data_IF_849406905394
#
_entry.id   IF_849406905394
#
_cell.length_a   1.000
_cell.length_b   1.000
_cell.length_c   1.000
_cell.angle_alpha   90.00
_cell.angle_beta   90.00
_cell.angle_gamma   90.00
#
_symmetry.space_group_name_H-M   'P 1'
#
loop_
_entity.id
_entity.type
_entity.pdbx_description
1 polymer ?
#
# COMPACT_ATOMS: atom_id res chain seq x y z
N UNK A 1 5.77 1.79 -5.32
CA UNK A 1 7.29 1.47 -4.73
C UNK A 1 7.47 1.19 -3.00
N UNK A 2 6.91 2.24 -2.57
CA UNK A 2 7.32 2.30 -1.39
C UNK A 2 6.92 0.60 -0.41
N UNK A 3 5.79 0.29 -0.54
CA UNK A 3 5.15 -0.55 0.04
C UNK A 3 5.65 -1.81 -0.56
N UNK A 4 6.48 -2.33 -1.86
CA UNK A 4 7.11 -3.45 -2.13
C UNK A 4 8.35 -3.21 -1.56
N UNK A 5 9.26 -1.83 -1.15
CA UNK A 5 10.53 -1.96 -0.12
C UNK A 5 9.88 -2.35 0.86
N UNK A 6 9.49 -1.76 2.02
CA UNK A 6 9.29 -2.30 3.01
C UNK A 6 8.58 -3.57 3.42
N UNK A 7 7.86 -4.37 2.75
CA UNK A 7 7.51 -5.59 2.35
C UNK A 7 8.89 -6.55 2.56
N UNK A 8 9.74 -5.74 1.30
CA UNK A 8 10.75 -6.68 0.89
C UNK A 8 12.27 -6.55 2.31
N UNK A 9 12.20 -5.59 2.52
CA UNK A 9 13.15 -4.97 4.05
C UNK A 9 13.13 -6.18 5.10
N UNK A 10 11.77 -5.98 5.42
CA UNK A 10 10.96 -7.11 6.18
C UNK A 10 10.98 -8.44 6.11
N UNK A 11 10.78 -9.05 4.84
CA UNK A 11 10.96 -10.23 4.58
C UNK A 11 12.75 -10.35 4.94
N UNK A 12 13.32 -9.70 4.11
CA UNK A 12 14.97 -10.16 4.18
C UNK A 12 15.25 -10.52 5.28
N UNK A 13 14.86 -9.02 6.24
CA UNK A 13 15.46 -8.86 8.15
C UNK A 13 14.99 -10.40 8.44
N UNK A 14 13.36 -11.13 8.30
CA UNK A 14 13.53 -13.04 8.49
C UNK A 14 13.99 -13.36 8.19
N UNK A 15 14.35 -13.56 6.89
CA UNK A 15 15.31 -14.25 6.84
C UNK A 15 16.79 -14.48 7.23
N UNK A 16 17.40 -13.72 7.67
CA UNK A 16 18.41 -13.32 8.08
C UNK A 16 18.36 -13.53 9.64
N UNK A 17 17.30 -13.13 10.27
CA UNK A 17 17.03 -13.22 11.95
C UNK A 17 16.78 -14.33 12.46
N UNK A 18 15.89 -15.32 11.83
CA UNK A 18 15.13 -16.38 12.39
C UNK A 18 15.81 -17.46 12.26
N UNK A 19 16.03 -18.38 12.99
CA UNK A 19 16.18 -19.77 13.64
C UNK A 19 14.85 -20.31 13.02
N UNK A 20 14.91 -21.57 12.04
CA UNK A 20 13.93 -22.32 12.22
C UNK A 20 12.28 -22.23 12.82
N UNK A 21 12.59 -22.18 13.85
CA UNK A 21 11.23 -22.61 14.80
C UNK A 21 10.35 -20.71 15.18
N UNK A 22 10.85 -19.63 15.00
CA UNK A 22 10.52 -18.32 15.28
C UNK A 22 9.31 -17.44 14.68
N UNK A 23 9.05 -17.98 13.32
CA UNK A 23 8.26 -17.22 12.37
C UNK A 23 6.63 -16.91 12.68
N UNK A 24 6.48 -15.79 14.02
CA UNK A 24 5.31 -15.98 13.88
C UNK A 24 3.90 -15.97 12.58
N UNK A 25 2.93 -16.89 12.78
CA UNK A 25 2.14 -16.67 11.94
C UNK A 25 0.72 -15.22 12.40
N UNK A 26 1.69 -14.49 11.59
CA UNK A 26 0.64 -13.07 11.73
C UNK A 26 -0.08 -13.43 10.44
N UNK A 27 -1.53 -14.69 10.97
CA UNK A 27 -2.25 -14.46 10.57
C UNK A 27 -3.33 -13.19 9.96
N UNK A 28 -3.48 -12.98 9.33
CA UNK A 28 -4.04 -11.22 8.87
C UNK A 28 -5.69 -12.30 8.91
N UNK A 29 -6.20 -12.72 9.82
CA UNK A 29 -7.57 -12.82 10.25
C UNK A 29 -8.71 -12.12 9.80
N UNK A 30 -8.80 -11.64 8.51
CA UNK A 30 -9.83 -10.63 8.20
C UNK A 30 -10.08 -11.15 6.32
N UNK A 31 -11.14 -11.63 6.41
CA UNK A 31 -11.81 -11.77 5.19
C UNK A 31 -11.04 -13.37 4.43
N UNK A 32 -11.77 -14.32 3.91
CA UNK A 32 -11.89 -15.27 2.77
C UNK A 32 -11.28 -14.97 1.41
N UNK A 33 -9.91 -14.79 1.05
CA UNK A 33 -9.43 -14.40 0.18
C UNK A 33 -8.28 -15.52 0.08
N UNK A 34 -8.65 -16.64 0.92
CA UNK A 34 -7.52 -17.56 1.18
C UNK A 34 -7.52 -18.80 -0.23
N UNK A 35 -8.64 -18.45 -1.01
CA UNK A 35 -9.11 -19.45 -2.01
C UNK A 35 -8.11 -19.22 -3.24
N UNK A 36 -6.51 -18.39 -3.16
CA UNK A 36 -6.07 -17.87 -4.09
C UNK A 36 -4.42 -18.36 -4.29
N UNK A 37 -4.00 -19.24 -2.62
CA UNK A 37 -2.91 -19.45 -2.74
C UNK A 37 -2.91 -21.10 -2.41
N UNK A 38 -3.68 -21.66 -2.51
CA UNK A 38 -3.35 -23.45 -2.35
C UNK A 38 -2.67 -23.96 -3.29
N UNK A 39 -1.55 -23.63 -3.91
CA UNK A 39 -1.45 -23.67 -5.11
C UNK A 39 0.49 -24.16 -5.27
N UNK A 40 1.27 -24.25 -4.26
CA UNK A 40 2.69 -24.99 -3.86
C UNK A 40 2.63 -26.00 -3.31
N UNK A 41 3.04 -27.13 -3.38
CA UNK A 41 2.91 -27.93 -2.68
C UNK A 41 4.57 -28.33 -3.61
N UNK A 42 5.41 -27.41 -2.74
CA UNK A 42 6.98 -27.55 -3.35
C UNK A 42 8.11 -27.86 -2.42
N UNK A 43 9.31 -28.26 -2.27
CA UNK A 43 10.17 -28.67 -1.49
C UNK A 43 10.49 -27.87 -0.54
N UNK A 44 10.52 -27.56 0.76
CA UNK A 44 11.23 -26.56 1.22
C UNK A 44 12.61 -25.92 1.27
N UNK A 45 12.68 -24.61 0.53
CA UNK A 45 13.87 -24.17 0.29
C UNK A 45 14.19 -23.17 1.48
N UNK A 46 15.20 -22.66 1.85
CA UNK A 46 15.07 -21.51 2.69
C UNK A 46 15.14 -19.77 2.08
N UNK A 47 15.32 -19.79 1.16
CA UNK A 47 14.96 -18.41 0.71
C UNK A 47 13.57 -18.41 -0.49
N UNK A 48 12.47 -17.31 -0.36
CA UNK A 48 11.48 -17.44 -1.13
C UNK A 48 11.92 -17.98 -2.47
N UNK A 49 10.93 -18.74 -3.03
CA UNK A 49 10.64 -19.40 -4.19
C UNK A 49 10.15 -17.70 -4.88
N UNK A 50 9.03 -17.35 -4.39
CA UNK A 50 8.59 -16.93 -5.63
C UNK A 50 7.43 -15.42 -4.71
N UNK A 51 7.28 -14.54 -5.16
CA UNK A 51 6.36 -13.57 -4.53
C UNK A 51 5.04 -13.26 -5.42
N UNK A 52 3.66 -13.23 -5.04
CA UNK A 52 2.86 -12.59 -5.46
C UNK A 52 2.37 -11.46 -4.94
N UNK A 53 1.84 -10.47 -5.58
CA UNK A 53 1.12 -8.98 -5.73
C UNK A 53 0.15 -9.25 -5.72
N UNK A 54 -1.13 -8.68 -5.12
CA UNK A 54 -2.63 -8.46 -5.50
C UNK A 54 -2.52 -7.26 -6.05
N UNK A 55 -3.57 -6.33 -6.36
CA UNK A 55 -3.46 -5.08 -6.23
C UNK A 55 -5.28 -5.09 -6.18
N UNK A 56 -5.63 -4.05 -5.26
CA UNK A 56 -7.23 -3.99 -5.11
C UNK A 56 -7.91 -2.79 -5.83
N UNK A 57 -9.20 -2.54 -6.18
CA UNK A 57 -10.13 -1.50 -6.27
C UNK A 57 -9.63 -0.79 -7.18
N UNK A 58 -9.50 0.60 -7.01
CA UNK A 58 -8.93 1.52 -7.56
C UNK A 58 -7.59 1.62 -8.17
N UNK A 59 -6.60 1.03 -7.38
CA UNK A 59 -5.29 0.54 -7.54
C UNK A 59 -5.09 -0.36 -8.63
N UNK A 60 -5.85 -1.15 -8.78
CA UNK A 60 -5.79 -2.45 -9.73
C UNK A 60 -6.57 -2.34 -11.03
N UNK A 61 -7.65 -0.95 -10.95
CA UNK A 61 -8.55 -0.65 -11.98
C UNK A 61 -7.42 0.17 -12.80
N UNK A 62 -6.72 0.95 -11.93
CA UNK A 62 -5.96 2.19 -13.38
C UNK A 62 -4.62 1.71 -13.35
N UNK A 63 -4.19 1.02 -11.90
CA UNK A 63 -2.26 0.69 -12.30
C UNK A 63 -1.58 0.72 -13.23
N UNK A 64 -2.16 -0.54 -13.85
CA UNK A 64 -1.83 -0.73 -15.61
C UNK A 64 -1.31 0.84 -16.05
N UNK A 65 -1.92 1.56 -16.32
CA UNK A 65 -2.05 2.98 -16.51
C UNK A 65 -1.11 4.33 -16.40
N UNK A 66 -0.91 3.51 -15.06
CA UNK A 66 -0.26 4.56 -13.79
C UNK A 66 1.25 4.13 -13.48
N UNK A 67 1.66 2.50 -14.36
CA UNK A 67 3.16 2.47 -13.59
C UNK A 67 2.70 1.81 -12.32
N UNK A 68 1.71 1.68 -11.81
CA UNK A 68 2.00 0.60 -10.17
C UNK A 68 2.29 -0.43 -10.29
N UNK A 69 2.18 -1.28 -11.27
CA UNK A 69 2.86 -2.68 -11.66
C UNK A 69 4.30 -2.84 -11.10
N UNK A 70 4.95 -2.11 -12.18
CA UNK A 70 6.26 -1.66 -12.11
C UNK A 70 6.84 -1.05 -10.40
N UNK A 71 5.75 -0.29 -10.39
CA UNK A 71 6.29 0.50 -9.03
C UNK A 71 6.63 -0.75 -7.84
N UNK A 72 5.69 -1.62 -8.08
CA UNK A 72 5.62 -2.83 -6.84
C UNK A 72 6.89 -3.57 -6.88
N UNK A 73 7.25 -4.30 -8.30
CA UNK A 73 8.30 -4.50 -8.46
C UNK A 73 9.61 -3.59 -8.35
N UNK A 74 9.96 -2.90 -8.91
CA UNK A 74 10.76 -1.94 -8.44
C UNK A 74 10.94 -1.47 -6.77
N UNK A 75 10.21 -1.49 -6.48
CA UNK A 75 9.81 -1.51 -5.09
C UNK A 75 10.72 -3.15 -4.12
N UNK A 76 9.69 -4.25 -4.50
CA UNK A 76 10.40 -4.93 -4.08
C UNK A 76 11.93 -5.62 -4.57
N UNK A 77 12.40 -4.92 -5.10
CA UNK A 77 13.76 -5.09 -6.02
C UNK A 77 14.82 -3.79 -5.14
N UNK A 78 14.40 -3.21 -4.32
CA UNK A 78 15.06 -2.12 -3.38
C UNK A 78 15.29 -0.68 -3.47
N UNK A 79 14.91 -0.35 -4.79
CA UNK A 79 14.04 1.19 -5.28
C UNK A 79 13.62 1.80 -4.09
N UNK A 80 14.21 2.75 -3.35
CA UNK A 80 13.35 3.59 -2.82
C UNK A 80 12.67 4.87 -3.39
N UNK A 81 11.30 5.38 -3.59
CA UNK A 81 10.84 6.60 -4.42
C UNK A 81 11.38 7.57 -3.91
N UNK A 82 11.81 7.99 -2.83
CA UNK A 82 12.98 9.01 -2.69
C UNK A 82 13.95 9.76 -3.13
N UNK A 83 14.73 8.63 -3.33
CA UNK A 83 15.83 8.52 -3.90
C UNK A 83 16.41 7.74 -5.31
N UNK A 84 15.66 7.20 -5.81
CA UNK A 84 15.75 6.42 -7.00
C UNK A 84 15.59 7.13 -8.41
N UNK A 85 17.26 6.72 -8.95
CA UNK A 85 17.22 7.37 -10.43
C UNK A 85 15.72 7.40 -11.23
N UNK A 86 15.29 8.26 -11.87
CA UNK A 86 14.37 7.90 -12.66
C UNK A 86 14.90 6.81 -13.82
N UNK A 87 16.06 7.67 -14.63
CA UNK A 87 16.76 6.75 -15.26
C UNK A 87 17.17 5.22 -15.35
N UNK A 88 17.75 4.65 -14.19
CA UNK A 88 17.45 3.80 -13.42
C UNK A 88 16.68 2.62 -13.86
N UNK A 89 14.80 3.12 -13.63
CA UNK A 89 14.09 2.69 -13.53
C UNK A 89 13.52 1.61 -14.96
N UNK A 90 13.68 2.70 -16.00
CA UNK A 90 13.33 1.80 -17.45
C UNK A 90 13.83 0.65 -17.61
N UNK A 91 15.16 0.67 -17.81
CA UNK A 91 16.49 -0.29 -18.12
C UNK A 91 16.39 -1.40 -16.97
N UNK A 92 15.77 -1.14 -15.34
CA UNK A 92 15.59 -2.02 -14.69
C UNK A 92 14.33 -2.89 -14.72
N UNK A 93 13.42 -2.44 -15.02
CA UNK A 93 12.07 -3.33 -15.80
C UNK A 93 11.99 -3.76 -16.83
N UNK A 94 12.76 -3.41 -17.92
CA UNK A 94 12.89 -4.61 -19.11
C UNK A 94 13.78 -5.75 -18.54
N UNK A 95 14.62 -5.38 -17.54
CA UNK A 95 15.76 -6.32 -17.15
C UNK A 95 14.96 -7.57 -16.86
N UNK A 96 13.79 -6.87 -15.47
CA UNK A 96 12.87 -7.90 -14.72
C UNK A 96 12.28 -8.41 -15.83
N UNK A 97 11.39 -7.98 -16.28
CA UNK A 97 10.38 -8.56 -17.92
C UNK A 97 11.10 -9.64 -18.45
N UNK A 98 12.32 -9.50 -18.65
CA UNK A 98 12.99 -10.48 -19.35
C UNK A 98 13.52 -11.56 -18.29
N UNK A 99 13.84 -11.17 -17.37
CA UNK A 99 14.64 -12.51 -16.56
C UNK A 99 13.82 -12.95 -15.67
N UNK A 100 12.22 -12.43 -15.09
CA UNK A 100 11.33 -12.42 -14.77
C UNK A 100 12.07 -12.71 -12.67
N UNK A 101 13.16 -11.67 -12.44
CA UNK A 101 13.59 -11.91 -11.41
C UNK A 101 13.89 -10.16 -10.65
N UNK A 102 14.05 -10.54 -9.17
CA UNK A 102 14.11 -9.17 -8.28
C UNK A 102 15.03 -9.28 -7.21
N UNK A 103 16.20 -8.57 -7.33
CA UNK A 103 16.95 -8.63 -6.26
C UNK A 103 16.64 -7.80 -5.02
N UNK A 104 15.86 -9.38 -3.84
CA UNK A 104 15.15 -8.80 -2.85
C UNK A 104 15.57 -7.55 -1.90
N UNK A 105 14.98 -6.40 -1.74
CA UNK A 105 15.23 -5.84 -1.48
C UNK A 105 16.76 -4.67 -1.61
N UNK A 106 17.00 -5.10 -2.82
CA UNK A 106 18.43 -4.44 -3.32
C UNK A 106 19.76 -5.50 -3.10
N UNK A 107 19.31 -6.58 -2.22
CA UNK A 107 20.34 -7.49 -2.10
C UNK A 107 20.40 -8.15 -3.71
N UNK A 108 21.63 -8.41 -4.31
CA UNK A 108 21.90 -8.87 -5.46
C UNK A 108 22.37 -10.70 -5.31
N UNK A 109 22.71 -11.05 -3.32
CA UNK A 109 23.37 -12.15 -3.38
C UNK A 109 21.35 -13.05 -3.29
N UNK A 110 20.10 -12.36 -2.81
CA UNK A 110 19.08 -12.60 -2.80
C UNK A 110 17.88 -12.54 -4.10
N UNK A 111 18.00 -13.43 -5.15
CA UNK A 111 17.62 -13.41 -6.44
C UNK A 111 16.56 -14.46 -5.64
N UNK A 112 14.97 -13.16 -6.36
CA UNK A 112 13.89 -14.21 -6.13
C UNK A 112 12.91 -14.10 -7.19
N UNK A 113 12.40 -15.05 -7.85
CA UNK A 113 11.28 -14.82 -9.04
C UNK A 113 9.94 -14.05 -8.72
N UNK A 114 9.98 -13.27 -9.70
CA UNK A 114 8.93 -11.77 -9.21
C UNK A 114 8.90 -11.34 -11.00
N UNK A 115 8.07 -11.19 -11.36
CA UNK A 115 7.54 -10.63 -12.63
C UNK A 115 6.60 -9.84 -12.69
N UNK A 116 6.05 -9.46 -13.89
CA UNK A 116 4.50 -8.32 -14.19
C UNK A 116 3.65 -9.55 -13.95
N UNK A 117 3.95 -10.92 -14.38
CA UNK A 117 3.04 -12.53 -14.37
C UNK A 117 2.47 -12.67 -12.56
N UNK A 118 3.11 -12.09 -12.39
CA UNK A 118 3.06 -12.61 -10.53
C UNK A 118 2.63 -11.37 -9.78
N UNK A 119 1.60 -10.60 -10.41
CA UNK A 119 0.72 -9.14 -10.43
C UNK A 119 -0.64 -9.58 -10.48
N UNK A 120 -1.44 -9.76 -9.54
CA UNK A 120 -2.87 -10.24 -10.03
C UNK A 120 -3.61 -8.96 -9.73
N UNK A 121 -4.33 -8.41 -10.42
CA UNK A 121 -5.16 -7.65 -10.47
C UNK A 121 -6.85 -7.81 -10.03
N UNK A 122 -6.94 -7.33 -9.18
CA UNK A 122 -8.69 -7.55 -8.41
C UNK A 122 -9.68 -6.41 -8.29
N UNK A 123 -9.82 -5.69 -9.56
CA UNK A 123 -10.24 -3.93 -9.40
C UNK A 123 -12.06 -4.27 -8.93
N UNK A 124 -12.85 -4.96 -8.70
CA UNK A 124 -13.92 -5.70 -8.15
C UNK A 124 -14.11 -5.70 -6.39
N UNK A 125 -12.64 -6.04 -6.37
CA UNK A 125 -12.54 -6.32 -4.65
C UNK A 125 -12.28 -4.87 -4.50
N UNK A 126 -13.05 -4.49 -3.26
CA UNK A 126 -12.79 -3.44 -2.70
C UNK A 126 -12.34 -3.67 -1.26
N UNK A 127 -11.67 -3.33 -0.79
CA UNK A 127 -11.08 -3.99 0.73
C UNK A 127 -11.69 -2.69 1.88
N UNK A 128 -12.42 -3.19 3.26
CA UNK A 128 -12.76 -2.43 3.63
C UNK A 128 -12.41 -1.24 5.05
N UNK A 129 -10.65 -1.44 4.79
CA UNK A 129 -10.06 0.08 5.25
C UNK A 129 -10.15 0.75 4.43
N UNK A 130 -9.22 0.55 2.73
CA UNK A 130 -9.61 1.90 2.20
C UNK A 130 -9.20 0.86 0.85
N UNK A 131 -9.84 1.75 -0.29
CA UNK A 131 -9.90 1.28 -1.48
C UNK A 131 -8.58 0.51 -2.33
N UNK A 132 -7.69 1.69 -1.83
CA UNK A 132 -6.29 1.46 -2.96
C UNK A 132 -6.06 0.55 -2.16
N UNK A 133 -5.60 -0.69 -1.81
CA UNK A 133 -4.52 -1.79 -1.17
C UNK A 133 -4.06 -2.78 -2.21
N UNK A 134 -3.02 -2.98 -1.39
CA UNK A 134 -2.33 -3.96 -2.18
C UNK A 134 -1.19 -4.89 -1.04
N UNK A 135 -1.50 -6.43 -1.45
CA UNK A 135 -0.95 -7.52 -0.64
C UNK A 135 0.28 -8.12 -1.74
N UNK A 136 1.15 -8.49 -0.46
CA UNK A 136 2.09 -8.97 -0.90
C UNK A 136 2.43 -10.17 -0.64
N UNK A 137 2.65 -11.78 -1.00
CA UNK A 137 2.64 -12.91 -0.41
C UNK A 137 3.89 -13.58 -0.75
N UNK A 138 4.81 -13.97 0.16
CA UNK A 138 6.02 -14.72 0.18
C UNK A 138 5.78 -16.51 0.80
N UNK A 139 6.09 -17.29 0.22
CA UNK A 139 6.39 -18.51 0.99
C UNK A 139 7.93 -18.86 1.02
N UNK A 140 7.93 -18.81 2.41
CA UNK A 140 9.66 -19.23 3.34
C UNK A 140 9.70 -20.27 3.80
N UNK A 141 10.32 -20.87 3.71
CA UNK A 141 10.65 -22.44 4.44
C UNK A 141 9.23 -23.22 4.70
N UNK A 142 8.60 -22.47 3.84
CA UNK A 142 6.92 -23.89 4.11
C UNK A 142 5.71 -22.63 4.58
N UNK A 143 6.16 -21.81 4.69
CA UNK A 143 5.71 -21.00 5.68
C UNK A 143 5.07 -19.77 4.80
N UNK A 144 3.66 -19.02 4.70
CA UNK A 144 3.11 -17.85 4.31
C UNK A 144 3.55 -16.83 4.99
N UNK A 145 4.21 -15.92 4.01
CA UNK A 145 4.35 -14.45 4.69
C UNK A 145 3.24 -13.55 3.95
N UNK A 146 2.22 -12.95 4.37
CA UNK A 146 1.48 -12.14 3.81
C UNK A 146 1.40 -10.64 4.33
N UNK A 147 1.78 -9.67 3.92
CA UNK A 147 1.35 -8.26 4.52
C UNK A 147 0.29 -7.31 3.46
N UNK A 148 -0.31 -6.54 4.07
CA UNK A 148 -1.44 -5.70 3.11
C UNK A 148 -0.93 -4.38 3.80
N UNK A 149 -0.96 -3.37 2.45
CA UNK A 149 -0.89 -2.35 2.83
C UNK A 149 -1.72 -0.96 2.02
N UNK A 150 -2.02 -0.25 2.63
CA UNK A 150 -2.91 0.47 2.14
C UNK A 150 -2.19 2.05 1.71
N UNK A 151 -3.02 2.69 0.70
CA UNK A 151 -1.93 4.04 -0.05
C UNK A 151 -3.58 4.75 -0.11
N UNK A 152 -2.73 5.99 1.60
CA UNK A 152 -4.09 6.92 1.87
C UNK A 152 -3.75 8.17 0.86
N UNK A 153 -2.85 8.08 -0.04
CA UNK A 153 -2.48 9.56 -0.36
C UNK A 153 -1.32 9.70 -0.26
N UNK A 154 -0.63 11.02 -1.54
CA UNK A 154 1.10 11.87 -0.85
C UNK A 154 1.77 10.63 -0.93
N UNK A 155 1.65 9.57 -1.33
CA UNK A 155 2.94 8.98 -1.29
C UNK A 155 3.17 7.84 0.21
N UNK A 156 1.97 7.99 1.14
CA UNK A 156 2.22 7.58 2.38
C UNK A 156 1.10 6.20 2.38
N UNK A 157 1.52 5.19 2.61
CA UNK A 157 1.04 3.77 3.03
C UNK A 157 1.29 3.31 4.66
N UNK A 158 -0.17 2.72 4.79
CA UNK A 158 -0.56 2.02 5.78
C UNK A 158 -0.74 0.58 5.84
N UNK A 159 -0.22 0.15 7.48
CA UNK A 159 -0.53 -1.18 7.30
C UNK A 159 -2.11 -1.02 8.40
N UNK A 160 -2.95 -2.22 8.77
CA UNK A 160 -3.84 -2.76 9.08
C UNK A 160 -4.19 -2.14 10.76
N UNK A 161 -3.19 -2.52 11.72
CA UNK A 161 -2.80 -1.64 12.49
C UNK A 161 -2.60 -0.38 13.18
N UNK A 162 -2.00 0.49 11.42
CA UNK A 162 -1.61 1.85 11.74
C UNK A 162 -2.96 2.49 10.79
N UNK A 163 -3.96 2.16 10.51
CA UNK A 163 -5.31 2.76 10.09
C UNK A 163 -5.96 2.78 11.17
N UNK A 164 -6.17 4.55 11.50
CA UNK A 164 -7.00 5.26 13.05
C UNK A 164 -8.16 3.98 12.92
N UNK A 165 -8.99 4.09 13.58
CA UNK A 165 -10.01 3.44 13.50
C UNK A 165 -10.96 4.87 13.27
N UNK A 166 -11.67 4.78 11.78
CA UNK A 166 -12.55 5.55 11.56
C UNK A 166 -13.86 5.79 12.30
N UNK A 167 -14.43 4.72 13.50
CA UNK A 167 -14.96 5.64 14.55
C UNK A 167 -14.09 6.67 15.20
N UNK A 168 -13.10 7.32 15.33
CA UNK A 168 -12.68 8.19 16.61
C UNK A 168 -12.49 9.09 15.79
N UNK A 169 -13.28 9.79 14.65
CA UNK A 169 -13.42 10.73 13.40
C UNK A 169 -14.98 11.02 13.99
N UNK A 170 -14.88 11.28 15.46
CA UNK A 170 -16.13 11.43 15.78
C UNK A 170 -16.30 13.43 15.79
N UNK A 171 -17.65 14.17 15.69
CA UNK A 171 -17.80 15.72 15.59
C UNK A 171 -18.94 15.90 14.85
N UNK A 172 -19.47 17.27 15.38
CA UNK A 172 -20.86 17.42 14.52
C UNK A 172 -20.55 18.09 13.22
N UNK A 173 -19.67 18.51 12.78
CA UNK A 173 -19.42 18.87 11.19
C UNK A 173 -18.17 17.62 10.44
N UNK A 174 -18.73 16.72 10.87
CA UNK A 174 -18.05 15.32 9.85
C UNK A 174 -19.32 15.08 9.21
N UNK A 175 -18.82 14.74 8.08
CA UNK A 175 -19.58 13.98 6.83
C UNK A 175 -18.99 12.83 6.17
N UNK A 176 -20.05 11.93 5.99
CA UNK A 176 -19.78 10.72 5.36
C UNK A 176 -20.37 10.88 3.27
N UNK A 177 -21.33 11.78 3.41
CA UNK A 177 -21.52 11.75 2.00
C UNK A 177 -21.68 13.25 1.46
N UNK A 178 -21.45 13.41 -0.06
CA UNK A 178 -21.90 14.63 -0.59
C UNK A 178 -23.19 15.44 -0.12
N UNK A 179 -24.38 14.60 0.20
CA UNK A 179 -25.71 15.03 0.70
C UNK A 179 -25.66 15.60 2.28
N UNK A 180 -24.97 14.90 3.22
CA UNK A 180 -24.38 15.65 4.48
C UNK A 180 -23.85 16.35 4.00
N UNK A 181 -22.71 16.85 3.56
CA UNK A 181 -21.86 17.71 3.33
C UNK A 181 -22.89 19.11 2.89
N UNK A 182 -23.61 19.03 1.60
CA UNK A 182 -24.52 20.01 1.15
C UNK A 182 -25.48 20.29 2.79
N UNK A 183 -26.33 19.74 3.23
CA UNK A 183 -26.93 20.32 4.09
C UNK A 183 -26.71 20.57 5.40
N UNK A 184 -25.08 20.41 5.76
CA UNK A 184 -24.49 20.80 6.83
C UNK A 184 -24.21 22.37 6.57
N UNK A 185 -23.93 22.43 5.23
CA UNK A 185 -23.31 23.97 4.59
C UNK A 185 -25.03 24.79 4.25
N UNK A 186 -25.72 24.39 3.92
CA UNK A 186 -26.83 25.30 4.42
C UNK A 186 -27.63 25.20 5.70
N UNK A 187 -27.45 24.20 6.73
CA UNK A 187 -27.26 24.85 8.25
C UNK A 187 -26.80 25.77 8.64
N UNK A 188 -25.53 25.72 8.05
CA UNK A 188 -24.36 27.16 8.61
C UNK A 188 -24.87 28.55 7.76
N UNK A 189 -25.39 28.23 7.01
CA UNK A 189 -25.80 29.62 5.55
C UNK A 189 -24.65 29.80 5.44
N UNK A 190 -23.73 28.74 5.07
CA UNK A 190 -22.51 29.18 4.37
C UNK A 190 -22.23 28.20 2.87
N UNK A 191 -21.24 28.04 2.90
CA UNK A 191 -19.75 27.86 2.02
C UNK A 191 -19.88 26.31 2.06
N UNK A 192 -19.60 24.99 1.18
CA UNK A 192 -18.80 23.78 1.67
C UNK A 192 -17.14 24.35 2.22
N UNK A 193 -16.31 25.09 1.96
CA UNK A 193 -15.67 26.14 2.44
C UNK A 193 -15.46 26.19 4.13
N UNK A 194 -16.63 26.44 4.85
CA UNK A 194 -16.58 26.96 5.61
C UNK A 194 -17.15 25.37 6.82
N UNK A 195 -17.83 24.68 6.30
CA UNK A 195 -18.15 22.97 6.88
C UNK A 195 -16.49 22.30 7.00
N UNK A 196 -16.38 22.50 5.75
CA UNK A 196 -14.62 21.82 6.17
C UNK A 196 -13.49 22.98 7.11
N UNK A 197 -13.72 23.99 7.02
CA UNK A 197 -12.92 24.48 7.90
C UNK A 197 -13.82 24.64 9.48
N UNK A 198 -14.72 24.20 9.91
CA UNK A 198 -15.34 23.83 10.99
C UNK A 198 -14.83 22.40 11.49
N UNK A 199 -14.39 21.37 10.51
CA UNK A 199 -14.54 20.25 10.71
C UNK A 199 -12.66 20.36 11.02
N UNK A 200 -12.16 21.19 10.51
CA UNK A 200 -10.29 21.19 10.88
C UNK A 200 -10.45 21.84 12.03
N UNK A 201 -11.24 22.38 12.74
CA UNK A 201 -11.44 23.30 13.87
C UNK A 201 -11.75 22.90 14.85
N UNK A 202 -12.47 21.81 14.51
CA UNK A 202 -12.67 20.49 15.69
C UNK A 202 -11.64 19.63 16.44
N UNK A 203 -10.53 19.55 15.32
CA UNK A 203 -9.28 19.19 15.50
C UNK A 203 -8.07 19.45 15.55
N UNK A 204 -7.64 20.92 15.36
CA UNK A 204 -6.51 21.39 15.07
C UNK A 204 -6.73 22.88 15.85
N UNK A 205 -6.05 23.31 16.49
CA UNK A 205 -5.89 25.38 17.01
C UNK A 205 -5.68 26.11 15.48
N UNK A 206 -6.34 27.11 16.00
CA UNK A 206 -5.95 28.05 14.44
C UNK A 206 -5.38 28.39 14.21
N UNK A 207 -4.06 28.72 14.69
CA UNK A 207 -2.46 28.99 14.16
C UNK A 207 -2.17 27.42 13.16
N UNK A 208 -2.56 26.52 13.56
CA UNK A 208 -2.33 25.42 12.93
C UNK A 208 -3.28 25.14 11.23
N UNK A 209 -4.31 25.71 11.52
CA UNK A 209 -5.46 26.00 10.31
C UNK A 209 -4.71 27.10 8.87
N UNK A 210 -4.62 27.74 10.25
CA UNK A 210 -3.54 29.17 9.22
C UNK A 210 -2.70 29.07 8.58
N UNK A 211 -1.47 27.71 9.22
CA UNK A 211 -0.39 27.53 8.18
C UNK A 211 -0.72 26.90 7.66
N UNK A 212 -1.76 25.69 7.51
CA UNK A 212 -1.82 25.10 6.32
C UNK A 212 -3.11 25.60 4.88
N UNK A 213 -3.48 26.57 4.56
CA UNK A 213 -4.38 27.42 4.06
C UNK A 213 -3.29 28.77 3.42
N UNK A 214 -1.97 28.55 2.98
CA UNK A 214 -1.50 29.60 2.25
C UNK A 214 -1.67 29.41 0.38
N UNK A 215 -2.14 28.42 0.04
CA UNK A 215 -1.81 27.64 -0.89
C UNK A 215 -3.06 28.21 -2.16
N UNK A 216 -4.31 28.31 -1.55
CA UNK A 216 -5.27 28.72 -2.39
C UNK A 216 -5.64 30.02 -2.57
N UNK A 217 -5.54 31.17 -1.30
CA UNK A 217 -5.42 32.73 -1.79
C UNK A 217 -4.67 33.01 -2.93
N UNK A 218 -3.74 32.42 -3.30
CA UNK A 218 -2.48 33.01 -4.69
C UNK A 218 -3.08 32.73 -5.65
N UNK A 219 -4.25 31.57 -5.82
CA UNK A 219 -5.13 31.43 -7.32
C UNK A 219 -6.23 32.56 -7.29
N UNK A 220 -6.69 32.99 -6.86
CA UNK A 220 -7.62 34.66 -7.05
C UNK A 220 -6.99 35.82 -7.06
#
# INVERSE_FOLDING_TARGET
MRAGLEFARSLRERLTTTSADDIPSTADSGLADDEYVELVGGAVTQDPESITVILYGSLAATGAGHGTLGACLLGLDGADPATVDPDFMGPRLEEIRRTRTINLAGDESLQVQCGFEDIVLRPTVVRTIHTNAVTFSAIVRGQRYKQTFYSIGGGFIRTKEEVPDQDALTGPWLFTSSKELVAKAEELGGSVAEVQRKCEQSRRSDPQIMTSTPSWRQCL
#
